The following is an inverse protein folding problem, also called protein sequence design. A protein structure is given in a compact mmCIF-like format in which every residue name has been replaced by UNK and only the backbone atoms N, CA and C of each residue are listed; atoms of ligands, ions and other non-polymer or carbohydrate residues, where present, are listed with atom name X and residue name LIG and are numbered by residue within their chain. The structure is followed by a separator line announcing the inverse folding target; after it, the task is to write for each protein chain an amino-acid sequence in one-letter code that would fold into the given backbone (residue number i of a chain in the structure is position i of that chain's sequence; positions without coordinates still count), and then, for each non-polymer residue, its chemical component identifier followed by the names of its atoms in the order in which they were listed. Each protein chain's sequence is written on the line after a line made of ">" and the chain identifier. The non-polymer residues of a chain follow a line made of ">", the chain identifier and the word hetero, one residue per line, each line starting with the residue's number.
data_IF_101948322477
#
_entry.id   IF_101948322477
#
_cell.length_a   1.000
_cell.length_b   1.000
_cell.length_c   1.000
_cell.angle_alpha   90.00
_cell.angle_beta   90.00
_cell.angle_gamma   90.00
#
_symmetry.space_group_name_H-M   'P 1'
#
loop_
_entity.id
_entity.type
_entity.pdbx_description
1 polymer ?
#
# COMPACT_ATOMS: atom_id res chain seq x y z
N UNK A 1 11.22 -32.99 -2.32
CA UNK A 1 11.38 -31.61 -1.25
C UNK A 1 13.10 -31.69 -1.38
N UNK A 2 14.03 -32.74 -1.32
CA UNK A 2 15.21 -32.61 -0.94
C UNK A 2 16.00 -31.46 -1.89
N UNK A 3 15.94 -30.98 -3.14
CA UNK A 3 16.36 -30.22 -3.86
C UNK A 3 16.11 -28.69 -3.26
N UNK A 4 14.83 -28.54 -2.54
CA UNK A 4 14.07 -27.19 -2.68
C UNK A 4 14.86 -26.96 -1.09
N UNK A 5 14.77 -28.02 -0.37
CA UNK A 5 15.40 -27.73 1.22
C UNK A 5 17.17 -27.50 0.95
N UNK A 6 18.11 -27.89 -0.38
CA UNK A 6 18.99 -27.77 -0.66
C UNK A 6 19.39 -26.12 -1.09
N UNK A 7 18.35 -25.35 -1.94
CA UNK A 7 17.89 -24.47 -2.41
C UNK A 7 17.90 -23.36 -1.37
N UNK A 8 17.31 -23.85 -0.20
CA UNK A 8 16.87 -22.55 0.88
C UNK A 8 17.69 -22.70 1.77
N UNK A 9 18.70 -23.45 1.85
CA UNK A 9 19.62 -23.41 2.64
C UNK A 9 20.70 -22.44 2.37
N UNK A 10 20.67 -22.54 0.46
CA UNK A 10 22.15 -21.29 0.23
C UNK A 10 21.93 -20.33 0.27
N UNK A 11 20.15 -20.05 -0.49
CA UNK A 11 19.72 -18.30 -0.88
C UNK A 11 19.19 -17.91 0.38
N UNK A 12 19.13 -18.35 1.45
CA UNK A 12 18.59 -17.91 2.71
C UNK A 12 20.11 -17.16 3.25
N UNK A 13 20.91 -17.84 3.21
CA UNK A 13 22.41 -17.11 3.95
C UNK A 13 23.17 -16.60 3.36
N UNK A 14 22.55 -16.59 1.93
CA UNK A 14 23.78 -15.87 0.91
C UNK A 14 22.82 -14.62 0.24
N UNK A 15 22.50 -13.63 0.43
CA UNK A 15 21.89 -12.36 0.21
C UNK A 15 22.56 -11.97 -1.30
N UNK A 16 23.78 -11.91 -1.60
CA UNK A 16 24.68 -12.03 -2.97
C UNK A 16 23.94 -12.34 -4.20
N UNK A 17 22.99 -13.78 -3.57
CA UNK A 17 23.07 -14.98 -5.00
C UNK A 17 21.75 -14.08 -5.11
N UNK A 18 21.56 -13.75 -6.62
CA UNK A 18 20.74 -13.71 -7.30
C UNK A 18 19.91 -14.56 -7.52
N UNK A 19 18.74 -13.98 -7.40
CA UNK A 19 17.70 -14.95 -7.98
C UNK A 19 16.57 -14.44 -9.23
N UNK A 20 16.10 -15.19 -10.00
CA UNK A 20 15.85 -14.94 -11.10
C UNK A 20 14.06 -14.35 -10.87
N UNK A 21 13.98 -13.04 -10.37
CA UNK A 21 12.62 -12.42 -10.16
C UNK A 21 11.98 -12.56 -11.54
N UNK A 22 12.18 -12.07 -12.91
CA UNK A 22 10.93 -12.25 -13.56
C UNK A 22 10.51 -13.67 -14.34
N UNK A 23 11.74 -15.03 -14.28
CA UNK A 23 11.43 -15.66 -14.68
C UNK A 23 10.15 -16.34 -13.21
N UNK A 24 11.03 -16.14 -12.15
CA UNK A 24 9.61 -17.00 -10.95
C UNK A 24 8.18 -16.05 -11.24
N UNK A 25 8.05 -14.67 -11.80
CA UNK A 25 7.21 -14.10 -11.82
C UNK A 25 6.28 -14.59 -13.09
N UNK A 26 6.93 -14.48 -14.32
CA UNK A 26 6.55 -15.67 -15.46
C UNK A 26 5.69 -17.13 -14.84
N UNK A 27 6.82 -17.91 -14.12
CA UNK A 27 6.55 -19.34 -13.79
C UNK A 27 4.98 -18.89 -12.83
N UNK A 28 4.76 -18.11 -12.19
CA UNK A 28 3.73 -18.12 -11.13
C UNK A 28 2.39 -17.81 -11.83
N UNK A 29 2.47 -16.81 -13.15
CA UNK A 29 1.58 -16.44 -13.30
C UNK A 29 1.30 -17.12 -14.94
N UNK A 30 1.95 -18.01 -15.17
CA UNK A 30 1.36 -19.31 -16.33
C UNK A 30 0.07 -19.70 -15.82
N UNK A 31 -0.49 -20.09 -16.48
CA UNK A 31 -2.05 -21.12 -16.69
C UNK A 31 -1.81 -22.47 -16.78
N UNK A 32 -1.03 -22.79 -16.52
CA UNK A 32 -0.65 -24.18 -16.58
C UNK A 32 0.55 -24.75 -15.41
N UNK A 33 0.88 -23.76 -14.20
CA UNK A 33 1.59 -24.07 -13.59
C UNK A 33 0.58 -24.60 -12.41
N UNK A 34 1.05 -25.55 -11.50
CA UNK A 34 0.65 -26.29 -10.30
C UNK A 34 0.31 -25.31 -9.27
N UNK A 35 -0.48 -25.47 -8.27
CA UNK A 35 -0.94 -24.78 -7.26
C UNK A 35 0.86 -25.28 -6.35
N UNK A 36 1.33 -26.39 -6.37
CA UNK A 36 2.59 -26.33 -5.60
C UNK A 36 3.60 -25.30 -6.18
N UNK A 37 3.77 -25.39 -7.77
CA UNK A 37 4.64 -24.61 -8.19
C UNK A 37 4.50 -23.19 -7.56
N UNK A 38 2.98 -22.83 -8.14
CA UNK A 38 2.67 -21.24 -7.02
C UNK A 38 3.17 -21.08 -5.88
N UNK A 39 2.44 -21.76 -5.17
CA UNK A 39 3.07 -21.61 -3.91
C UNK A 39 4.83 -21.43 -3.92
N UNK A 40 5.57 -21.96 -4.32
CA UNK A 40 7.12 -22.06 -4.55
C UNK A 40 7.28 -20.87 -4.65
N UNK A 41 6.89 -20.44 -6.02
CA UNK A 41 7.35 -18.99 -6.91
C UNK A 41 7.07 -17.67 -5.47
N UNK A 42 5.68 -17.62 -5.53
CA UNK A 42 5.49 -16.98 -3.99
C UNK A 42 6.64 -16.41 -3.34
N UNK A 43 6.96 -17.26 -2.70
CA UNK A 43 7.96 -17.38 -1.81
C UNK A 43 9.52 -16.85 -2.16
N UNK A 44 9.65 -17.27 -3.15
CA UNK A 44 11.06 -16.52 -3.86
C UNK A 44 11.16 -15.73 -4.62
N UNK A 45 9.58 -14.92 -4.62
CA UNK A 45 9.48 -13.87 -5.19
C UNK A 45 9.87 -12.58 -4.42
N UNK A 46 9.46 -13.06 -3.41
CA UNK A 46 9.65 -11.85 -2.46
C UNK A 46 10.78 -11.73 -1.94
N UNK A 47 11.73 -12.98 -1.72
CA UNK A 47 13.32 -13.21 -1.59
C UNK A 47 13.77 -12.49 -2.62
N UNK A 48 13.51 -12.64 -4.00
CA UNK A 48 14.13 -12.00 -4.84
C UNK A 48 14.27 -10.53 -5.21
N UNK A 49 12.95 -9.77 -4.91
CA UNK A 49 12.81 -8.50 -4.64
C UNK A 49 13.34 -7.86 -3.68
N UNK A 50 13.76 -7.98 -2.27
CA UNK A 50 14.65 -7.92 -1.46
C UNK A 50 16.32 -7.28 -2.00
N UNK A 51 17.00 -8.24 -2.90
CA UNK A 51 17.96 -8.37 -3.61
C UNK A 51 18.08 -7.28 -4.80
N UNK A 52 16.86 -6.98 -5.27
CA UNK A 52 17.01 -5.93 -6.70
C UNK A 52 17.48 -4.67 -6.19
N UNK A 53 18.03 -3.41 -7.15
CA UNK A 53 17.91 -2.34 -7.24
C UNK A 53 16.73 -1.63 -7.06
N UNK A 54 16.53 -0.84 -6.32
CA UNK A 54 15.54 0.42 -5.73
C UNK A 54 14.77 0.58 -7.79
N UNK A 55 15.67 1.21 -8.22
CA UNK A 55 14.49 1.10 -9.90
C UNK A 55 14.67 0.34 -10.00
N UNK A 56 14.98 -1.00 -10.65
CA UNK A 56 14.31 -2.07 -10.78
C UNK A 56 13.01 -2.67 -10.16
N UNK A 57 12.90 -2.59 -8.49
CA UNK A 57 11.69 -2.70 -7.77
C UNK A 57 10.63 -1.64 -7.93
N UNK A 58 10.76 -0.56 -8.61
CA UNK A 58 9.70 0.72 -8.85
C UNK A 58 9.26 0.57 -10.00
N UNK A 59 9.64 -0.30 -11.27
CA UNK A 59 9.19 -0.69 -12.22
C UNK A 59 8.65 -1.91 -12.51
N UNK A 60 9.05 -2.92 -11.71
CA UNK A 60 8.32 -3.92 -11.89
C UNK A 60 7.02 -4.42 -10.65
N UNK A 61 7.33 -3.36 -9.77
CA UNK A 61 5.87 -3.66 -8.37
C UNK A 61 4.46 -2.87 -9.28
N UNK A 62 4.45 -2.28 -10.14
CA UNK A 62 3.28 -2.12 -10.52
C UNK A 62 2.45 -3.34 -11.31
N UNK A 63 3.40 -3.95 -11.78
CA UNK A 63 3.16 -5.01 -13.30
C UNK A 63 2.58 -6.22 -12.11
N UNK A 64 2.87 -6.18 -11.07
CA UNK A 64 2.50 -7.28 -10.09
C UNK A 64 0.89 -6.97 -9.63
N UNK A 65 0.48 -6.53 -9.64
CA UNK A 65 -0.92 -5.69 -9.91
C UNK A 65 -2.06 -6.26 -11.33
N UNK A 66 -1.11 -6.62 -11.83
CA UNK A 66 -2.20 -7.09 -13.29
C UNK A 66 -2.82 -8.29 -12.73
N UNK A 67 -3.70 -8.68 -12.81
CA UNK A 67 -4.85 -9.75 -12.31
C UNK A 67 -4.70 -10.13 -10.79
N UNK A 68 -4.13 -9.38 -9.79
CA UNK A 68 -4.39 -9.43 -8.52
C UNK A 68 -5.66 -9.88 -8.08
N UNK A 69 -6.91 -9.53 -9.01
CA UNK A 69 -8.38 -9.73 -8.32
C UNK A 69 -8.45 -11.53 -9.03
N UNK A 70 -7.64 -11.89 -8.98
CA UNK A 70 -7.62 -13.69 -9.29
C UNK A 70 -6.88 -14.40 -8.63
N UNK A 71 -5.84 -13.74 -8.13
CA UNK A 71 -4.60 -14.35 -7.23
C UNK A 71 -5.73 -15.37 -5.81
N UNK A 72 -5.34 -16.38 -5.36
CA UNK A 72 -5.58 -16.81 -4.34
C UNK A 72 -5.59 -15.65 -2.95
N UNK A 73 -6.10 -15.12 -2.35
CA UNK A 73 -6.15 -14.72 -1.07
C UNK A 73 -5.20 -14.51 -0.36
N UNK A 74 -4.17 -15.35 -0.14
CA UNK A 74 -3.06 -16.08 1.11
C UNK A 74 -2.33 -15.19 -0.14
N UNK A 75 -2.02 -15.34 -1.65
CA UNK A 75 -1.07 -14.84 -1.85
C UNK A 75 -1.30 -13.28 -2.56
N UNK A 76 -2.70 -13.23 -2.61
CA UNK A 76 -2.85 -11.35 -3.41
C UNK A 76 -1.99 -10.86 -1.73
N UNK A 77 -2.55 -11.10 -0.83
CA UNK A 77 -1.91 -10.31 1.01
C UNK A 77 -0.52 -10.35 0.60
N UNK A 78 0.60 -11.41 0.16
CA UNK A 78 1.69 -11.60 0.04
C UNK A 78 1.90 -10.27 -0.95
N UNK A 79 1.85 -10.46 -2.29
CA UNK A 79 2.08 -9.75 -3.04
C UNK A 79 1.63 -7.93 -2.77
N UNK A 80 0.76 -8.06 -1.99
CA UNK A 80 0.60 -6.73 -2.18
C UNK A 80 1.46 -5.51 -0.52
N UNK A 81 1.47 -6.68 -0.41
CA UNK A 81 2.64 -6.14 0.86
C UNK A 81 3.78 -5.93 0.38
N UNK A 82 4.17 -6.85 -0.61
CA UNK A 82 5.20 -6.30 -1.48
C UNK A 82 5.55 -5.15 -2.27
N UNK A 83 4.36 -5.02 -2.99
CA UNK A 83 3.82 -4.19 -3.47
C UNK A 83 3.86 -2.40 -3.05
N UNK A 84 3.19 -2.79 -1.58
CA UNK A 84 2.79 -1.62 -0.95
C UNK A 84 4.45 -1.41 -0.44
N UNK A 85 5.37 -2.43 0.38
CA UNK A 85 6.66 -1.99 0.52
C UNK A 85 7.43 -1.37 -0.53
N UNK A 86 7.42 -1.65 -1.79
CA UNK A 86 8.12 -1.08 -2.49
C UNK A 86 7.64 0.49 -2.89
N UNK A 87 6.39 0.64 -2.65
CA UNK A 87 5.84 1.92 -2.86
C UNK A 87 6.36 3.11 -1.79
N UNK A 88 6.65 2.48 -0.38
CA UNK A 88 7.22 3.00 0.30
C UNK A 88 8.88 3.54 0.53
N UNK A 89 9.21 2.44 -0.06
CA UNK A 89 10.92 2.93 -0.68
C UNK A 89 11.27 3.55 -1.95
N UNK A 90 10.28 3.74 -3.36
CA UNK A 90 10.10 4.38 -4.10
C UNK A 90 9.97 5.43 -4.39
N UNK A 91 8.39 5.67 -3.94
CA UNK A 91 7.57 6.83 -4.22
C UNK A 91 6.71 7.54 -3.24
N UNK A 92 7.54 7.42 -2.25
CA UNK A 92 7.01 8.17 -1.10
C UNK A 92 7.04 9.93 -1.33
N UNK A 93 7.84 10.28 -2.15
CA UNK A 93 8.07 11.39 -2.29
C UNK A 93 7.25 11.70 -3.61
N UNK A 94 7.98 11.24 -4.57
CA UNK A 94 6.86 11.35 -5.80
C UNK A 94 6.90 10.12 -6.28
N UNK A 95 5.49 9.98 -7.43
CA UNK A 95 5.93 8.45 -8.45
C UNK A 95 6.27 9.39 -9.95
N UNK A 96 7.24 8.92 -10.19
CA UNK A 96 7.81 8.87 -11.94
C UNK A 96 6.76 8.46 -12.67
N UNK A 97 6.86 9.30 -14.15
CA UNK A 97 5.91 9.22 -15.03
C UNK A 97 5.46 7.54 -15.28
N UNK A 98 6.99 6.76 -15.75
CA UNK A 98 6.76 5.52 -16.29
C UNK A 98 5.89 4.45 -14.95
N UNK A 99 6.20 4.87 -13.94
CA UNK A 99 5.57 4.04 -12.87
C UNK A 99 4.04 4.58 -13.04
N UNK A 100 3.28 5.57 -12.72
CA UNK A 100 2.35 6.20 -12.72
C UNK A 100 1.45 5.75 -13.58
N UNK A 101 2.24 5.58 -15.30
CA UNK A 101 1.49 5.17 -16.51
C UNK A 101 1.05 3.56 -16.10
N UNK A 102 1.96 3.09 -15.42
CA UNK A 102 1.39 1.51 -15.15
C UNK A 102 0.48 1.24 -13.84
N UNK A 103 0.51 1.91 -12.87
CA UNK A 103 -0.82 1.74 -11.63
C UNK A 103 -2.39 2.92 -12.48
N UNK A 104 -2.22 3.99 -13.20
CA UNK A 104 -3.02 4.21 -14.07
C UNK A 104 -3.85 3.31 -14.85
N UNK A 105 -3.46 2.35 -15.44
CA UNK A 105 -3.67 1.28 -16.17
C UNK A 105 -4.73 0.18 -15.79
N UNK A 106 -4.52 -0.04 -14.20
CA UNK A 106 -5.48 -0.94 -13.51
C UNK A 106 -6.59 0.23 -12.87
N UNK A 107 -6.89 1.57 -12.81
CA UNK A 107 -7.44 2.13 -12.20
C UNK A 107 -8.77 1.96 -12.44
N UNK A 108 -9.25 1.10 -13.53
CA UNK A 108 -10.72 1.24 -13.99
C UNK A 108 -11.41 -0.59 -13.95
N UNK A 109 -9.97 -1.22 -13.49
CA UNK A 109 -10.08 -2.62 -13.29
C UNK A 109 -10.71 -3.38 -11.63
N UNK A 110 -10.58 -4.67 -11.80
CA UNK A 110 -11.09 -5.35 -10.20
C UNK A 110 -9.71 -5.64 -9.29
N UNK A 111 -8.84 -5.24 -10.27
CA UNK A 111 -7.14 -5.24 -9.62
C UNK A 111 -6.79 -3.64 -9.21
N UNK A 112 -7.82 -2.69 -9.74
CA UNK A 112 -7.58 -1.46 -9.01
C UNK A 112 -8.64 -1.25 -7.92
N UNK A 113 -9.28 -2.11 -8.20
CA UNK A 113 -10.21 -1.65 -6.51
C UNK A 113 -9.53 -3.02 -5.59
N UNK A 114 -9.25 -3.92 -5.71
CA UNK A 114 -8.37 -4.80 -4.62
C UNK A 114 -7.03 -4.19 -4.00
N UNK A 115 -6.09 -3.79 -5.28
CA UNK A 115 -5.18 -2.89 -4.39
C UNK A 115 -5.57 -1.39 -3.55
N UNK A 116 -6.56 -0.83 -4.00
CA UNK A 116 -7.14 0.20 -3.19
C UNK A 116 -7.99 0.05 -2.20
N UNK A 117 -8.63 -0.93 -2.13
CA UNK A 117 -8.52 -1.97 -1.09
C UNK A 117 -8.00 -2.37 0.66
N UNK A 118 -6.93 -2.67 0.08
CA UNK A 118 -5.33 -2.98 0.88
C UNK A 118 -4.78 -1.55 0.87
N UNK A 119 -4.99 -0.46 -0.18
CA UNK A 119 -4.23 1.18 0.21
C UNK A 119 -4.61 1.48 1.04
N UNK A 120 -6.23 1.37 1.69
CA UNK A 120 -6.89 1.60 2.15
C UNK A 120 -6.53 0.88 3.80
N UNK A 121 -7.23 -0.06 3.86
CA UNK A 121 -6.82 -1.04 5.08
C UNK A 121 -5.32 -0.37 6.00
N UNK A 122 -4.38 -0.23 4.60
CA UNK A 122 -3.17 0.42 5.50
C UNK A 122 -3.00 1.70 5.54
N UNK A 123 -3.24 2.41 5.05
CA UNK A 123 -3.49 3.68 5.73
C UNK A 123 -4.41 3.54 7.17
N UNK A 124 -5.27 3.03 7.69
CA UNK A 124 -5.96 2.77 8.93
C UNK A 124 -5.13 2.55 9.58
N UNK A 125 -4.34 1.57 9.00
CA UNK A 125 -3.43 0.82 10.48
C UNK A 125 -2.81 1.46 10.95
N UNK A 126 -2.76 1.01 12.29
CA UNK A 126 -2.04 1.63 13.50
C UNK A 126 -1.37 0.54 14.27
N UNK A 127 -0.26 0.92 14.46
CA UNK A 127 0.99 0.13 15.77
C UNK A 127 0.18 0.06 16.80
N UNK A 128 -0.49 -1.23 17.12
CA UNK A 128 -0.72 -1.52 18.70
C UNK A 128 0.28 -1.16 19.89
N UNK A 129 -0.27 -0.39 20.54
CA UNK A 129 0.59 0.17 21.71
C UNK A 129 1.16 -1.09 22.41
N UNK A 130 0.85 -2.11 22.31
CA UNK A 130 1.43 -3.41 23.28
C UNK A 130 2.09 -4.38 22.34
N UNK A 131 2.03 -3.86 20.61
CA UNK A 131 2.85 -4.65 19.83
C UNK A 131 1.74 -6.09 19.11
N UNK A 132 0.55 -6.26 19.98
CA UNK A 132 -0.58 -7.02 20.43
C UNK A 132 -1.36 -6.90 20.54
N UNK A 133 -2.82 -7.28 19.25
CA UNK A 133 -3.96 -6.44 19.24
C UNK A 133 -4.20 -6.43 17.74
N UNK A 134 -5.31 -6.01 17.54
CA UNK A 134 -5.80 -5.10 16.61
C UNK A 134 -6.05 -3.21 16.74
N UNK A 135 -5.44 -2.71 15.99
CA UNK A 135 -5.42 -1.35 15.41
C UNK A 135 -7.11 -1.61 15.35
N UNK A 136 -7.71 -0.19 16.32
CA UNK A 136 -9.26 0.23 15.99
C UNK A 136 -9.04 0.46 13.99
N UNK A 137 -10.70 0.45 13.92
CA UNK A 137 -11.00 0.63 12.37
C UNK A 137 -10.72 -0.82 11.47
N UNK A 138 -10.06 -1.59 12.21
CA UNK A 138 -9.47 -2.99 11.52
C UNK A 138 -10.43 -4.58 11.70
N UNK A 139 -10.27 -4.75 11.35
CA UNK A 139 -10.55 -6.55 11.71
C UNK A 139 -9.26 -7.08 12.00
N UNK A 140 -9.14 -8.36 12.90
CA UNK A 140 -8.04 -9.05 13.54
C UNK A 140 -7.60 -9.33 11.64
N UNK A 141 -8.33 -10.22 10.58
CA UNK A 141 -7.85 -10.59 9.71
C UNK A 141 -7.52 -9.65 8.44
N UNK A 142 -8.26 -8.18 8.54
CA UNK A 142 -7.22 -7.43 7.75
C UNK A 142 -6.41 -6.48 8.53
N UNK A 143 -6.34 -6.72 9.79
CA UNK A 143 -4.77 -6.25 10.16
C UNK A 143 -3.63 -7.27 10.08
N UNK A 144 -3.61 -8.40 10.01
CA UNK A 144 -3.19 -9.92 9.21
C UNK A 144 -2.69 -9.76 8.41
N UNK A 145 -3.71 -9.19 6.80
CA UNK A 145 -3.38 -8.92 5.39
C UNK A 145 -2.94 -7.66 5.32
N UNK A 146 -2.65 -6.54 6.33
CA UNK A 146 -1.75 -5.57 6.01
C UNK A 146 0.16 -5.81 6.55
N UNK A 147 -0.26 -6.39 8.12
CA UNK A 147 1.09 -6.82 8.43
C UNK A 147 2.30 -8.17 7.69
N UNK A 148 1.38 -9.36 7.91
CA UNK A 148 1.68 -10.58 7.40
C UNK A 148 2.30 -10.71 9.36
N UNK A 149 3.33 -11.45 8.82
CA UNK A 149 4.59 -12.21 9.68
C UNK A 149 4.98 -10.67 10.90
N UNK A 150 5.50 -9.80 10.76
CA UNK A 150 5.72 -8.53 11.04
C UNK A 150 4.83 -7.25 11.42
N UNK A 151 5.30 -6.81 12.34
CA UNK A 151 4.31 -5.32 12.60
C UNK A 151 4.48 -4.44 11.90
N UNK A 152 4.34 -3.72 10.67
CA UNK A 152 4.43 -2.02 10.86
C UNK A 152 4.78 -1.00 11.52
N UNK A 153 5.88 -0.03 11.65
CA UNK A 153 6.01 0.76 12.51
C UNK A 153 6.68 1.59 12.32
N UNK A 154 7.22 3.21 13.02
CA UNK A 154 7.87 4.29 13.02
C UNK A 154 7.89 4.82 10.79
N UNK A 155 8.85 5.34 10.87
CA UNK A 155 9.13 5.83 9.18
C UNK A 155 9.04 4.93 8.25
N UNK A 156 9.41 3.25 8.73
CA UNK A 156 8.83 2.57 7.28
C UNK A 156 6.84 2.54 7.34
N UNK A 157 6.01 2.53 8.47
CA UNK A 157 4.99 2.59 8.28
C UNK A 157 4.50 3.96 7.37
N UNK A 158 5.08 5.45 7.74
CA UNK A 158 4.74 6.35 7.15
C UNK A 158 5.21 6.49 5.96
N UNK A 159 6.41 6.11 5.53
CA UNK A 159 6.80 6.43 3.89
C UNK A 159 5.69 5.15 3.27
N UNK A 160 5.68 4.05 3.88
CA UNK A 160 4.22 3.61 3.24
C UNK A 160 2.91 3.84 2.91
N UNK A 161 2.48 4.78 3.55
CA UNK A 161 1.37 5.74 3.86
C UNK A 161 1.60 6.69 2.82
N UNK A 162 2.76 7.62 2.87
CA UNK A 162 3.29 8.70 1.62
C UNK A 162 3.24 8.54 0.28
N UNK A 163 3.76 6.96 0.29
CA UNK A 163 3.88 6.58 -1.21
C UNK A 163 2.45 5.74 -1.22
N UNK A 164 1.40 5.07 -0.85
CA UNK A 164 0.53 4.83 -1.64
C UNK A 164 -0.27 5.87 -1.70
N UNK A 165 -0.37 6.86 -0.75
CA UNK A 165 -0.73 8.40 -1.34
C UNK A 165 -0.58 8.93 -2.66
N UNK A 166 0.72 9.14 -3.05
CA UNK A 166 1.16 9.10 -3.77
C UNK A 166 0.74 8.58 -5.67
N UNK A 167 1.01 7.16 -4.82
CA UNK A 167 0.37 5.91 -6.37
C UNK A 167 -1.23 6.35 -6.54
N UNK A 168 -1.91 6.60 -5.70
CA UNK A 168 -3.84 6.78 -5.70
C UNK A 168 -3.80 8.30 -5.90
N UNK A 169 -2.80 9.14 -5.80
CA UNK A 169 -2.90 10.21 -6.75
C UNK A 169 -2.53 10.17 -8.27
N UNK A 170 -1.79 9.24 -8.53
CA UNK A 170 -1.46 9.26 -9.93
C UNK A 170 -2.04 8.48 -10.57
N UNK A 171 -2.73 7.17 -9.93
CA UNK A 171 -3.72 6.57 -10.46
C UNK A 171 -5.16 6.61 -11.31
N UNK A 172 -5.21 8.19 -10.25
CA UNK A 172 -6.21 9.04 -11.01
C UNK A 172 -8.12 8.29 -10.89
N UNK A 173 -8.41 7.54 -9.06
CA UNK A 173 -9.35 6.38 -9.43
C UNK A 173 -10.62 7.25 -9.04
N UNK A 174 -11.55 6.85 -9.46
CA UNK A 174 -13.06 7.47 -9.18
C UNK A 174 -12.95 8.08 -7.51
N UNK A 175 -13.67 9.37 -7.40
CA UNK A 175 -13.94 10.13 -5.82
C UNK A 175 -14.39 9.26 -5.16
N UNK A 176 -15.32 7.92 -5.23
CA UNK A 176 -15.99 7.09 -4.44
C UNK A 176 -15.07 6.58 -3.76
N UNK A 177 -13.98 5.83 -4.48
CA UNK A 177 -13.00 5.38 -3.87
C UNK A 177 -11.57 6.00 -3.39
N UNK A 178 -11.47 7.01 -3.36
CA UNK A 178 -10.18 7.60 -3.35
C UNK A 178 -10.78 8.12 -2.10
N UNK A 179 -12.00 9.01 -2.05
CA UNK A 179 -12.32 9.43 -0.56
C UNK A 179 -12.30 9.31 0.53
N UNK A 180 -12.72 7.89 1.10
CA UNK A 180 -12.39 7.37 2.07
C UNK A 180 -11.16 7.23 2.73
N UNK A 181 -10.46 6.92 1.24
CA UNK A 181 -8.39 6.69 1.78
C UNK A 181 -7.94 8.12 2.28
N UNK A 182 -8.81 9.42 1.33
CA UNK A 182 -7.76 10.72 2.01
C UNK A 182 -9.02 11.27 3.74
N UNK A 183 -9.64 10.69 3.78
CA UNK A 183 -10.29 10.86 4.81
C UNK A 183 -9.63 10.11 5.95
N UNK A 184 -9.15 8.89 6.13
CA UNK A 184 -8.57 8.17 6.73
C UNK A 184 -7.35 8.64 6.90
N UNK A 185 -6.43 8.93 6.12
CA UNK A 185 -5.20 9.61 5.80
C UNK A 185 -5.18 11.01 6.78
N UNK A 186 -6.05 11.46 7.00
CA UNK A 186 -5.96 12.88 7.33
C UNK A 186 -6.49 13.03 8.50
N UNK A 187 -7.07 11.46 9.29
CA UNK A 187 -6.95 11.60 10.41
C UNK A 187 -5.86 10.62 11.48
N UNK A 188 -4.88 10.55 10.26
CA UNK A 188 -3.26 9.71 10.82
C UNK A 188 -2.89 10.50 12.27
N UNK A 189 -2.70 9.19 12.72
CA UNK A 189 -2.12 9.81 14.25
C UNK A 189 -0.43 9.47 14.45
N UNK A 190 -0.11 8.76 13.41
CA UNK A 190 1.44 8.06 13.12
C UNK A 190 2.38 9.52 13.59
N UNK A 191 2.44 10.18 13.65
CA UNK A 191 3.14 11.33 14.51
C UNK A 191 3.55 11.32 15.68
N UNK A 192 4.48 10.76 16.56
CA UNK A 192 5.03 11.25 18.04
C UNK A 192 5.08 12.45 18.66
N UNK A 193 4.03 13.14 18.58
CA UNK A 193 3.80 14.85 18.70
C UNK A 193 3.99 15.18 20.26
N UNK A 194 4.93 15.62 21.11
CA UNK A 194 4.83 15.74 22.68
C UNK A 194 3.68 16.46 23.20
N UNK A 195 2.94 15.59 24.06
CA UNK A 195 1.83 15.96 25.06
C UNK A 195 1.47 17.34 24.85
N UNK A 196 1.96 18.41 25.00
CA UNK A 196 2.58 20.11 25.31
C UNK A 196 2.11 20.54 24.26
N UNK A 197 2.43 19.64 22.64
CA UNK A 197 1.93 20.76 21.29
C UNK A 197 0.60 20.14 20.43
N UNK A 198 0.16 19.44 21.45
CA UNK A 198 -0.89 18.45 20.70
C UNK A 198 -1.81 19.04 20.14
N UNK A 199 -2.32 20.13 18.94
CA UNK A 199 -3.53 20.19 18.28
C UNK A 199 -2.54 20.49 16.99
N UNK A 200 -2.63 19.49 15.68
CA UNK A 200 -2.34 20.21 14.29
C UNK A 200 -3.34 19.18 13.13
N UNK A 201 -3.57 20.42 11.94
CA UNK A 201 -4.32 19.87 11.01
C UNK A 201 -3.80 19.07 10.24
N UNK A 202 -3.92 18.28 9.25
CA UNK A 202 -3.03 17.24 8.39
C UNK A 202 -2.49 17.74 7.27
N UNK A 203 -1.21 16.59 6.97
CA UNK A 203 -0.07 17.39 6.19
C UNK A 203 -0.37 18.09 4.71
N UNK A 204 -0.27 19.45 4.43
CA UNK A 204 -0.23 20.56 3.60
C UNK A 204 -0.60 19.47 2.57
N UNK A 205 0.62 18.40 1.81
CA UNK A 205 0.13 18.07 0.16
C UNK A 205 -1.09 17.36 0.48
N UNK A 206 -1.75 16.58 1.60
CA UNK A 206 -2.69 16.31 1.94
C UNK A 206 -3.99 17.14 1.72
N UNK A 207 -3.76 18.16 2.41
CA UNK A 207 -4.73 19.28 2.32
C UNK A 207 -5.25 19.91 0.78
N UNK A 208 -4.53 20.07 0.06
CA UNK A 208 -4.37 20.31 -1.20
C UNK A 208 -4.98 19.39 -2.40
N UNK A 209 -4.82 18.09 -1.78
CA UNK A 209 -5.66 17.06 -2.63
C UNK A 209 -6.49 16.96 -2.25
N UNK A 210 -7.21 16.80 -0.56
CA UNK A 210 -8.85 16.55 -0.03
C UNK A 210 -9.46 17.94 -0.54
N UNK A 211 -8.97 19.37 -0.90
CA UNK A 211 -9.19 20.40 -1.58
C UNK A 211 -9.75 20.03 -3.12
N UNK A 212 -8.78 19.40 -3.99
CA UNK A 212 -8.72 19.11 -5.00
C UNK A 212 -10.20 18.17 -5.44
N UNK A 213 -10.08 17.33 -4.58
CA UNK A 213 -11.27 15.74 -4.57
C UNK A 213 -12.89 16.75 -4.23
N UNK A 214 -12.94 17.56 -3.21
CA UNK A 214 -13.54 18.04 -2.63
C UNK A 214 -14.63 19.46 -3.35
N UNK A 215 -13.39 19.97 -4.33
CA UNK A 215 -14.30 21.20 -5.35
C UNK A 215 -14.65 20.22 -7.05
N UNK A 216 -14.33 18.97 -6.83
CA UNK A 216 -14.94 18.32 -8.05
C UNK A 216 -15.95 17.08 -7.91
N UNK A 217 -16.67 17.15 -6.31
CA UNK A 217 -17.68 16.19 -5.78
C UNK A 217 -18.79 16.77 -5.91
N UNK A 218 -19.91 16.32 -6.13
CA UNK A 218 -21.41 16.90 -6.63
C UNK A 218 -21.97 16.50 -5.35
N UNK A 219 -21.84 14.78 -4.88
CA UNK A 219 -21.98 14.35 -3.59
C UNK A 219 -21.37 15.58 -1.95
N UNK A 220 -20.19 16.49 -2.45
CA UNK A 220 -19.32 17.01 -1.01
C UNK A 220 -20.73 18.56 -1.14
N UNK A 221 -20.50 19.00 -2.71
CA UNK A 221 -21.51 19.87 -3.14
C UNK A 221 -22.42 20.13 -2.54
N UNK A 222 -23.51 18.63 -2.12
CA UNK A 222 -24.93 18.62 -2.05
C UNK A 222 -25.02 18.42 -0.10
N UNK A 223 -23.59 18.14 0.72
CA UNK A 223 -23.38 18.14 1.85
C UNK A 223 -22.79 19.38 2.46
N UNK A 224 -23.26 20.33 1.59
CA UNK A 224 -22.84 21.85 2.51
C UNK A 224 -23.38 22.77 3.29
N UNK A 225 -23.60 22.99 4.46
CA UNK A 225 -22.07 23.71 5.05
C UNK A 225 -21.41 22.51 5.60
N UNK A 226 -21.30 21.14 5.53
CA UNK A 226 -20.82 20.46 6.55
C UNK A 226 -19.55 19.92 5.97
N UNK A 227 -19.65 20.17 4.54
CA UNK A 227 -18.09 19.83 3.77
C UNK A 227 -17.04 20.80 3.76
N UNK A 228 -17.75 22.34 3.92
CA UNK A 228 -16.53 23.29 4.22
C UNK A 228 -16.35 23.16 5.91
N UNK A 229 -16.85 22.70 7.02
CA UNK A 229 -17.13 22.62 8.38
C UNK A 229 -15.81 21.71 8.34
N UNK A 230 -15.82 20.33 7.62
CA UNK A 230 -15.18 19.10 7.46
C UNK A 230 -13.78 20.04 6.49
N UNK A 231 -13.67 20.41 5.59
CA UNK A 231 -12.27 20.83 5.33
C UNK A 231 -11.34 21.65 6.40
N UNK A 232 -12.57 22.81 6.92
CA UNK A 232 -12.31 23.77 8.04
C UNK A 232 -11.52 23.19 9.30
N UNK A 233 -12.38 22.21 9.67
CA UNK A 233 -11.97 21.25 10.80
C UNK A 233 -10.35 20.28 10.50
N UNK A 234 -10.39 20.16 9.25
CA UNK A 234 -9.06 19.14 7.90
C UNK A 234 -7.56 20.43 7.98
N UNK A 235 -8.78 21.35 7.95
CA UNK A 235 -6.85 23.08 7.44
C UNK A 235 -6.34 23.50 8.52
N UNK A 236 -7.53 23.61 9.63
CA UNK A 236 -7.28 24.85 10.76
C UNK A 236 -7.82 24.11 12.14
N UNK A 237 -7.95 22.62 12.45
CA UNK A 237 -8.14 22.00 13.10
C UNK A 237 -9.40 22.74 13.95
N UNK A 238 -9.40 21.90 15.19
CA UNK A 238 -11.07 21.95 15.52
C UNK A 238 -10.51 23.50 16.97
N UNK A 239 -11.56 24.06 16.57
CA UNK A 239 -11.36 25.13 17.55
C UNK A 239 -11.84 25.16 18.69
N UNK A 240 -11.37 25.40 20.02
CA UNK A 240 -12.34 25.13 21.01
C UNK A 240 -12.39 26.47 21.94
#
# INVERSE_FOLDING_TARGET
>A
MEILSHINKRVKQRPEISLPMLDLWRIYTESTSSTIVRNFCVVYIEMAFERLLREEKGSIAPDLLINISNVPEQHQGIILRLVVKVIGECNAHKVDDAAASKYQSISGSNDGLVFSDFCFQTILYQTPPQGIGCPAGLSVVQSERVTGKLPLKGDTLVSRKLGILNVIEAMQLAPEIVYPLYLAAASDSAENIPAEQKVDPAHSSLRVRLMGVFCRSIAAANAFPYTLQCIFGCIYGTFS
#
